data_IF_674216402216
#
_entry.id   IF_674216402216
#
_cell.length_a   1.000
_cell.length_b   1.000
_cell.length_c   1.000
_cell.angle_alpha   90.00
_cell.angle_beta   90.00
_cell.angle_gamma   90.00
#
_symmetry.space_group_name_H-M   'P 1'
#
loop_
_entity.id
_entity.type
_entity.pdbx_description
1 polymer ?
#
# COMPACT_ATOMS: atom_id res chain seq x y z
N UNK A 1 5.69 -16.90 2.58
CA UNK A 1 6.70 -16.64 3.47
C UNK A 1 6.83 -15.24 3.51
N UNK A 2 6.53 -14.64 5.03
CA UNK A 2 7.20 -13.01 5.25
C UNK A 2 8.60 -13.34 4.89
N UNK A 3 9.32 -12.12 4.17
CA UNK A 3 10.88 -11.65 4.11
C UNK A 3 10.69 -10.81 5.14
N UNK A 4 12.05 -11.27 6.11
CA UNK A 4 12.28 -10.12 7.31
C UNK A 4 13.02 -9.13 6.95
N UNK A 5 12.24 -8.61 5.78
CA UNK A 5 12.85 -7.14 5.56
C UNK A 5 12.24 -6.15 6.00
N UNK A 6 13.31 -4.95 6.80
CA UNK A 6 13.10 -4.07 7.50
C UNK A 6 12.58 -2.77 6.46
N UNK A 7 11.00 -2.17 6.64
CA UNK A 7 10.91 -1.44 5.87
C UNK A 7 11.77 -0.05 5.72
N UNK A 8 11.78 0.66 4.23
CA UNK A 8 12.20 1.84 4.82
C UNK A 8 13.98 1.29 3.90
N UNK A 9 14.89 0.01 3.81
CA UNK A 9 15.87 -0.02 3.56
C UNK A 9 15.73 -0.65 1.87
N UNK A 10 16.87 -0.42 1.38
CA UNK A 10 17.87 -0.49 0.35
C UNK A 10 17.00 -2.37 -0.47
N UNK A 11 17.34 -2.89 0.54
CA UNK A 11 16.61 -4.35 0.26
C UNK A 11 14.98 -4.64 0.10
N UNK A 12 14.63 -3.89 0.59
CA UNK A 12 12.89 -3.76 0.84
C UNK A 12 12.94 -2.98 -0.43
N UNK A 13 13.35 -1.70 -0.61
CA UNK A 13 13.16 -1.54 -1.66
C UNK A 13 13.09 -1.75 -3.38
N UNK A 14 14.26 -2.93 -3.11
CA UNK A 14 14.73 -3.50 -4.37
C UNK A 14 13.93 -4.93 -4.43
N UNK A 15 12.62 -5.49 -3.09
CA UNK A 15 11.98 -6.67 -3.21
C UNK A 15 10.70 -5.96 -3.76
N UNK A 16 10.40 -5.13 -3.71
CA UNK A 16 9.07 -5.09 -4.07
C UNK A 16 9.33 -3.67 -5.94
N UNK A 17 10.32 -4.17 -6.24
CA UNK A 17 10.91 -3.54 -7.83
C UNK A 17 10.02 -4.19 -8.57
N UNK A 18 9.38 -3.62 -9.88
CA UNK A 18 7.97 -4.34 -10.48
C UNK A 18 7.16 -4.72 -9.87
N UNK A 19 6.60 -4.78 -8.92
CA UNK A 19 5.91 -5.23 -8.09
C UNK A 19 5.01 -4.06 -7.82
N UNK A 20 3.55 -4.25 -7.91
CA UNK A 20 2.63 -3.39 -7.55
C UNK A 20 2.19 -3.55 -6.02
N UNK A 21 2.45 -2.77 -4.91
CA UNK A 21 2.20 -2.64 -3.53
C UNK A 21 0.42 -2.18 -3.56
N UNK A 22 0.02 -2.96 -2.19
CA UNK A 22 -1.04 -2.27 -1.88
C UNK A 22 -1.28 -0.85 -1.88
N UNK A 23 -0.59 -0.04 -1.39
CA UNK A 23 -0.55 1.57 -1.20
C UNK A 23 -1.28 1.76 -2.51
N UNK A 24 -0.72 1.20 -3.50
CA UNK A 24 -0.38 1.97 -5.63
C UNK A 24 -2.30 1.55 -5.97
N UNK A 25 -2.69 0.50 -5.15
CA UNK A 25 -3.98 -0.12 -5.84
C UNK A 25 -4.70 1.07 -6.19
N UNK A 26 -5.17 1.34 -5.53
CA UNK A 26 -6.47 2.77 -5.67
C UNK A 26 -5.93 3.49 -7.52
N UNK A 27 -4.52 4.03 -7.29
CA UNK A 27 -4.10 4.74 -8.66
C UNK A 27 -3.84 3.67 -9.70
N UNK A 28 -3.79 2.50 -9.56
CA UNK A 28 -3.33 1.44 -10.48
C UNK A 28 -4.80 1.80 -11.30
N UNK A 29 -5.90 1.33 -10.39
CA UNK A 29 -7.35 0.54 -10.86
C UNK A 29 -8.19 1.91 -11.01
N UNK A 30 -7.16 3.39 -10.76
CA UNK A 30 -8.23 4.61 -11.09
C UNK A 30 -9.09 4.66 -12.80
N UNK A 31 -10.16 4.95 -12.43
CA UNK A 31 -11.09 5.15 -13.64
C UNK A 31 -11.43 6.65 -13.65
N UNK A 32 -12.08 6.83 -14.68
CA UNK A 32 -12.16 8.28 -15.08
C UNK A 32 -13.89 7.70 -15.57
N UNK A 33 -15.06 9.15 -15.97
CA UNK A 33 -16.47 8.32 -17.06
C UNK A 33 -15.92 8.42 -18.02
N UNK A 34 -14.95 8.52 -18.83
CA UNK A 34 -14.80 8.49 -20.14
C UNK A 34 -13.21 7.24 -20.46
N UNK A 35 -12.79 6.30 -19.32
CA UNK A 35 -11.64 5.52 -19.68
C UNK A 35 -10.95 5.92 -18.06
N UNK A 36 -9.60 4.78 -18.22
CA UNK A 36 -8.61 5.21 -17.06
C UNK A 36 -8.03 6.46 -16.78
N UNK A 37 -7.62 6.92 -15.55
CA UNK A 37 -7.26 7.60 -14.49
C UNK A 37 -5.74 7.99 -15.07
N UNK A 38 -5.23 9.41 -14.79
CA UNK A 38 -3.84 9.53 -15.33
C UNK A 38 -2.87 8.82 -14.36
N UNK A 39 -3.26 8.43 -13.34
CA UNK A 39 -2.52 7.87 -12.00
C UNK A 39 -2.60 6.81 -12.46
N UNK A 40 -3.14 6.08 -13.09
CA UNK A 40 -3.01 4.72 -13.79
C UNK A 40 -1.88 4.66 -14.84
N UNK A 41 -1.59 5.03 -15.49
CA UNK A 41 -0.66 5.42 -16.40
C UNK A 41 0.71 5.71 -15.77
N UNK A 42 0.75 6.48 -14.89
CA UNK A 42 2.15 6.82 -13.89
C UNK A 42 2.46 5.39 -13.50
N UNK A 43 1.44 4.61 -12.64
CA UNK A 43 2.02 3.52 -11.65
C UNK A 43 2.32 2.33 -13.26
N UNK A 44 1.64 2.43 -13.96
CA UNK A 44 2.06 1.55 -15.37
C UNK A 44 3.44 1.81 -15.81
N UNK A 45 3.52 3.05 -15.92
CA UNK A 45 5.02 3.27 -16.77
C UNK A 45 6.14 3.22 -15.69
N UNK A 46 6.06 3.40 -14.15
CA UNK A 46 6.90 3.16 -13.15
C UNK A 46 6.94 1.55 -13.17
N UNK A 47 5.75 0.42 -13.05
CA UNK A 47 6.09 -0.71 -12.96
C UNK A 47 7.26 -1.18 -14.13
N UNK A 48 6.40 -0.77 -15.58
CA UNK A 48 7.56 -1.35 -16.57
C UNK A 48 8.54 -0.67 -16.83
N UNK A 49 9.23 0.21 -16.53
CA UNK A 49 10.76 1.04 -16.03
C UNK A 49 11.49 -0.08 -14.91
N UNK A 50 10.62 -0.37 -13.90
CA UNK A 50 11.42 -0.86 -12.89
C UNK A 50 11.49 -2.44 -12.93
N UNK A 51 10.78 -2.97 -14.10
CA UNK A 51 10.67 -4.41 -14.91
C UNK A 51 11.74 -4.28 -15.82
N UNK A 52 12.26 -3.76 -16.39
CA UNK A 52 13.31 -3.32 -17.69
C UNK A 52 14.70 -3.19 -17.49
N UNK A 53 14.65 -2.73 -16.34
CA UNK A 53 15.89 -2.08 -15.78
C UNK A 53 16.16 -2.87 -14.20
N UNK A 54 15.43 -3.51 -13.70
CA UNK A 54 15.61 -4.32 -12.21
C UNK A 54 15.91 -3.04 -10.91
N UNK A 55 15.83 -1.72 -11.53
CA UNK A 55 15.87 -0.79 -10.70
C UNK A 55 14.47 -0.29 -9.65
N UNK A 56 14.52 -0.13 -8.66
CA UNK A 56 13.53 0.87 -8.00
C UNK A 56 13.80 2.23 -8.63
N UNK A 57 12.21 2.56 -8.60
CA UNK A 57 12.02 4.13 -9.00
C UNK A 57 11.55 4.86 -8.01
N UNK A 58 12.44 5.88 -7.90
CA UNK A 58 12.01 7.31 -6.56
C UNK A 58 10.77 7.43 -6.89
N UNK A 59 9.80 7.86 -5.38
CA UNK A 59 8.61 8.56 -5.85
C UNK A 59 8.64 9.65 -5.03
N UNK A 60 8.18 10.61 -5.99
CA UNK A 60 7.88 12.37 -5.28
C UNK A 60 7.51 11.99 -3.92
N UNK A 61 7.72 12.79 -3.06
CA UNK A 61 7.63 12.71 -1.87
C UNK A 61 7.29 14.00 -1.11
N UNK A 62 6.17 14.98 -0.81
CA UNK A 62 6.02 15.79 -0.73
C UNK A 62 6.27 16.29 1.17
N UNK A 63 6.32 17.29 1.98
CA UNK A 63 7.02 17.53 3.45
C UNK A 63 5.76 16.86 4.38
N UNK A 64 4.72 16.85 3.77
CA UNK A 64 3.35 16.12 4.84
C UNK A 64 3.69 14.30 4.75
N UNK A 65 4.33 13.77 3.52
CA UNK A 65 4.67 12.19 3.44
C UNK A 65 5.71 12.17 3.85
N UNK A 66 6.65 13.21 4.52
CA UNK A 66 7.89 12.55 4.95
C UNK A 66 7.53 12.63 6.82
N UNK A 67 6.73 14.36 7.25
CA UNK A 67 6.05 14.38 8.49
C UNK A 67 5.52 13.21 8.80
N UNK A 68 4.51 12.48 7.81
CA UNK A 68 4.06 11.24 7.89
C UNK A 68 4.99 10.09 8.24
N UNK A 69 5.84 9.86 7.91
CA UNK A 69 6.87 9.25 7.86
C UNK A 69 7.35 8.98 9.72
N UNK A 70 7.86 10.46 9.93
CA UNK A 70 8.48 10.61 10.83
C UNK A 70 7.35 10.58 12.10
N UNK A 71 6.68 10.44 12.49
CA UNK A 71 5.11 10.12 13.47
C UNK A 71 4.68 9.05 13.82
N UNK A 72 4.76 8.41 12.12
CA UNK A 72 4.82 6.92 12.13
C UNK A 72 4.84 5.63 13.72
N UNK A 73 6.15 5.95 14.25
CA UNK A 73 6.42 5.13 15.34
C UNK A 73 5.85 5.80 16.65
N UNK A 74 5.51 6.95 17.08
CA UNK A 74 5.12 8.00 17.59
C UNK A 74 3.30 7.21 17.92
N UNK A 75 2.44 7.33 16.61
CA UNK A 75 1.13 6.58 16.70
C UNK A 75 1.28 5.35 16.85
N UNK A 76 2.36 4.77 16.14
CA UNK A 76 2.40 2.55 17.14
C UNK A 76 2.40 2.65 18.20
N UNK A 77 3.61 3.85 18.83
CA UNK A 77 3.13 3.58 20.61
C UNK A 77 1.66 4.16 21.15
N UNK A 78 1.19 4.65 20.33
CA UNK A 78 -0.19 5.39 21.18
C UNK A 78 -1.19 4.47 20.76
N UNK A 79 -0.95 3.90 19.53
CA UNK A 79 -1.88 2.54 19.33
C UNK A 79 -1.83 1.84 20.29
N UNK A 80 -0.56 1.07 20.41
CA UNK A 80 -0.30 -0.36 21.16
C UNK A 80 -0.85 0.07 22.66
N UNK A 81 -0.58 1.25 23.48
CA UNK A 81 -1.02 1.67 24.78
C UNK A 81 -2.37 1.86 24.81
N UNK A 82 -3.14 2.45 24.30
CA UNK A 82 -4.26 2.58 24.04
C UNK A 82 -5.47 1.22 23.74
N UNK A 83 -4.70 0.67 22.87
CA UNK A 83 -5.31 -1.12 22.67
C UNK A 83 -4.70 -1.98 23.72
N UNK A 84 -3.45 -2.13 24.14
CA UNK A 84 -3.41 -2.84 25.23
C UNK A 84 -2.94 -4.00 24.40
N UNK A 85 -2.17 -4.10 23.06
CA UNK A 85 -1.69 -4.93 22.47
C UNK A 85 -0.12 -4.56 22.00
N UNK A 86 0.37 -5.45 21.17
CA UNK A 86 1.65 -5.35 20.81
C UNK A 86 1.81 -5.47 19.07
N UNK A 87 2.31 -4.16 18.65
CA UNK A 87 2.66 -4.36 16.98
C UNK A 87 3.41 -5.48 16.70
N UNK A 88 3.44 -6.14 15.70
CA UNK A 88 4.83 -6.60 14.82
C UNK A 88 5.14 -6.09 13.65
N UNK A 89 5.81 -5.41 13.42
CA UNK A 89 6.26 -4.68 12.27
C UNK A 89 6.20 -5.89 11.21
N UNK A 90 6.46 -5.53 9.59
CA UNK A 90 6.56 -6.54 8.96
C UNK A 90 7.07 -6.03 7.41
N UNK A 91 7.81 -6.56 6.63
CA UNK A 91 8.48 -5.56 5.43
C UNK A 91 7.46 -6.08 4.53
N UNK A 92 7.70 -7.05 4.18
CA UNK A 92 6.84 -7.06 2.39
C UNK A 92 5.91 -8.84 2.71
N UNK A 93 5.01 -9.04 2.29
CA UNK A 93 4.19 -9.65 2.07
C UNK A 93 3.43 -9.77 0.87
N UNK A 94 4.20 -11.23 0.14
CA UNK A 94 3.64 -11.33 -1.14
C UNK A 94 1.90 -12.09 -1.61
N UNK A 95 1.38 -11.56 -2.55
CA UNK A 95 -0.21 -11.76 -2.64
C UNK A 95 0.41 -13.80 -2.95
N UNK A 96 -0.62 -14.18 -2.20
CA UNK A 96 -0.68 -15.95 -2.42
C UNK A 96 -1.16 -16.31 -3.84
N UNK A 97 -1.67 -15.81 -4.36
CA UNK A 97 -2.11 -16.32 -5.64
C UNK A 97 -1.63 -15.91 -6.75
N UNK A 98 -0.93 -14.21 -6.74
CA UNK A 98 -1.07 -13.00 -8.28
C UNK A 98 0.80 -12.77 -7.98
N UNK A 99 1.32 -13.37 -8.84
CA UNK A 99 2.42 -12.62 -9.25
C UNK A 99 2.76 -11.39 -9.00
N UNK A 100 3.67 -10.77 -8.59
CA UNK A 100 3.95 -9.33 -9.14
C UNK A 100 3.46 -8.74 -8.55
N UNK A 101 2.36 -9.10 -7.42
CA UNK A 101 1.77 -7.75 -6.43
C UNK A 101 1.97 -8.45 -5.07
N UNK A 102 1.90 -7.11 -3.58
CA UNK A 102 2.23 -7.50 -2.80
C UNK A 102 1.90 -6.14 -1.67
N UNK A 103 1.53 -6.45 -0.40
CA UNK A 103 1.55 -5.68 0.94
C UNK A 103 2.96 -5.63 1.61
N UNK A 104 2.92 -4.42 2.23
CA UNK A 104 3.57 -4.06 3.48
C UNK A 104 3.05 -3.23 4.82
N UNK A 105 2.14 -3.84 5.31
CA UNK A 105 1.45 -3.27 6.59
C UNK A 105 2.33 -2.74 7.40
N UNK A 106 1.71 -1.38 8.57
CA UNK A 106 2.61 -1.02 8.88
C UNK A 106 2.22 -1.63 10.19
N UNK A 107 1.92 -2.81 10.70
CA UNK A 107 1.99 -4.16 11.80
C UNK A 107 0.91 -5.10 11.77
N UNK A 108 1.14 -5.85 12.44
CA UNK A 108 0.17 -7.09 13.16
C UNK A 108 0.12 -7.48 13.94
N UNK A 109 -1.20 -7.37 14.76
CA UNK A 109 -1.78 -7.32 16.27
C UNK A 109 -2.55 -9.16 16.42
N UNK A 110 -1.73 -9.64 17.46
CA UNK A 110 -2.29 -11.22 17.45
C UNK A 110 -2.41 -11.82 16.14
N UNK A 111 -3.36 -13.04 16.06
CA UNK A 111 -3.43 -13.48 14.94
C UNK A 111 -4.14 -13.55 14.00
N UNK A 112 -4.92 -12.48 14.33
CA UNK A 112 -6.23 -12.18 12.96
C UNK A 112 -6.56 -10.43 12.28
N UNK A 113 -5.70 -9.52 13.46
CA UNK A 113 -5.59 -8.38 13.17
C UNK A 113 -4.55 -7.84 12.47
N UNK A 114 -5.19 -6.76 12.00
CA UNK A 114 -3.57 -5.76 10.87
C UNK A 114 -3.74 -4.14 11.68
N UNK A 115 -2.71 -3.84 11.35
CA UNK A 115 -3.07 -2.11 11.40
C UNK A 115 -2.43 -1.21 10.41
N UNK A 116 -3.09 -0.18 10.00
CA UNK A 116 -2.74 0.66 9.04
C UNK A 116 -2.49 2.48 9.63
N UNK A 117 -1.55 2.65 9.91
CA UNK A 117 -1.66 3.89 9.95
C UNK A 117 -1.57 5.23 9.20
N UNK A 118 -2.50 6.40 9.43
CA UNK A 118 -2.04 7.29 8.78
C UNK A 118 -1.24 8.58 10.06
N UNK A 119 -0.55 8.84 9.69
CA UNK A 119 -0.24 10.52 10.38
C UNK A 119 -0.38 11.58 9.31
N UNK A 120 -1.80 12.08 9.20
CA UNK A 120 -2.30 13.24 8.20
C UNK A 120 -2.13 14.71 8.63
N UNK A 121 -2.18 15.54 7.38
CA UNK A 121 -2.48 16.67 8.04
C UNK A 121 -3.65 16.67 9.25
N UNK A 122 -3.53 18.27 9.80
CA UNK A 122 -4.42 18.71 10.61
C UNK A 122 -5.68 18.38 10.54
N UNK A 123 -6.08 19.42 9.23
CA UNK A 123 -6.88 19.03 8.67
C UNK A 123 -7.67 17.94 8.42
N UNK A 124 -7.10 17.48 8.11
CA UNK A 124 -7.51 15.45 7.56
C UNK A 124 -8.05 15.04 8.78
N UNK A 125 -7.12 15.07 10.25
CA UNK A 125 -7.05 14.24 10.87
C UNK A 125 -8.39 14.78 11.57
N UNK A 126 -8.56 16.33 11.83
CA UNK A 126 -9.86 16.96 12.40
C UNK A 126 -11.54 16.52 11.58
N UNK A 127 -10.92 16.10 10.12
CA UNK A 127 -12.47 15.42 9.73
C UNK A 127 -12.59 13.82 10.07
N UNK A 128 -11.95 13.10 10.43
CA UNK A 128 -11.62 11.81 10.48
C UNK A 128 -12.22 11.88 12.20
N UNK A 129 -11.58 12.55 13.01
CA UNK A 129 -12.56 12.90 14.68
C UNK A 129 -14.27 12.98 14.18
N UNK A 130 -14.34 13.86 13.20
CA UNK A 130 -16.34 14.43 12.95
C UNK A 130 -16.81 12.98 12.34
N UNK A 131 -16.12 12.23 12.13
CA UNK A 131 -16.84 10.69 11.66
C UNK A 131 -16.59 11.03 10.31
N UNK A 132 -15.64 11.58 9.79
CA UNK A 132 -15.56 11.22 8.02
C UNK A 132 -15.48 9.52 7.37
N UNK A 133 -16.12 9.59 6.89
CA UNK A 133 -15.71 7.84 6.16
C UNK A 133 -14.30 7.98 5.56
N UNK A 134 -13.70 6.88 5.83
CA UNK A 134 -12.16 5.59 5.63
C UNK A 134 -12.27 6.31 4.10
N UNK A 135 -11.66 7.14 3.46
CA UNK A 135 -11.18 7.31 1.95
C UNK A 135 -11.05 5.53 1.46
N UNK A 136 -11.83 5.87 0.30
CA UNK A 136 -11.71 4.30 -0.58
C UNK A 136 -10.79 3.93 -0.75
N UNK A 137 -9.50 4.93 -1.04
CA UNK A 137 -7.95 4.05 -1.77
C UNK A 137 -7.44 3.63 0.09
N UNK A 138 -7.69 3.89 0.74
CA UNK A 138 -7.66 3.23 1.91
C UNK A 138 -8.23 1.80 2.28
N UNK A 139 -9.31 1.90 2.05
CA UNK A 139 -10.71 0.78 1.74
C UNK A 139 -9.44 -0.33 1.18
N UNK A 140 -9.49 -0.17 -0.44
CA UNK A 140 -9.17 -0.95 -1.34
C UNK A 140 -7.11 -1.53 -0.52
N UNK A 141 -6.09 -0.70 -0.22
CA UNK A 141 -4.88 -1.08 0.19
C UNK A 141 -5.09 -2.30 1.79
N UNK A 142 -6.43 -1.65 2.67
CA UNK A 142 -6.07 -2.58 3.80
C UNK A 142 -7.01 -4.07 3.31
N UNK A 143 -8.44 -3.52 2.49
CA UNK A 143 -8.47 -5.17 1.90
C UNK A 143 -7.33 -5.80 1.07
N UNK A 144 -6.77 -5.37 0.58
CA UNK A 144 -5.40 -5.86 -0.48
C UNK A 144 -4.28 -6.60 0.78
N UNK A 145 -4.13 -5.83 1.87
CA UNK A 145 -3.66 -6.28 3.00
C UNK A 145 -3.87 -6.99 3.54
N UNK A 146 -5.10 -7.01 3.87
CA UNK A 146 -5.54 -8.48 4.75
C UNK A 146 -5.53 -9.73 3.63
N UNK A 147 -5.64 -9.92 2.39
CA UNK A 147 -5.70 -11.00 1.51
C UNK A 147 -4.29 -11.34 1.28
N UNK A 148 -3.18 -10.19 1.09
CA UNK A 148 -1.93 -10.84 1.01
C UNK A 148 -1.47 -11.36 2.47
N UNK A 149 -1.82 -10.73 3.58
CA UNK A 149 -1.76 -11.42 5.03
C UNK A 149 -2.42 -12.65 5.83
N UNK A 150 -3.49 -12.78 4.83
CA UNK A 150 -4.75 -14.17 5.20
C UNK A 150 -5.10 -13.33 6.36
N UNK A 151 -5.52 -12.21 6.70
CA UNK A 151 -5.72 -11.81 7.94
C UNK A 151 -7.71 -11.20 7.91
N UNK A 152 -8.22 -11.26 9.09
CA UNK A 152 -9.84 -10.72 8.87
C UNK A 152 -10.46 -9.34 9.22
N UNK A 153 -9.45 -9.17 9.90
CA UNK A 153 -9.43 -7.33 10.33
C UNK A 153 -8.39 -6.61 10.17
N UNK A 154 -8.86 -5.31 9.93
CA UNK A 154 -7.44 -4.04 10.11
C UNK A 154 -8.14 -3.31 11.03
N UNK A 155 -6.93 -2.13 11.50
CA UNK A 155 -8.01 -1.24 12.50
C UNK A 155 -6.72 -0.14 11.32
N UNK A 156 -7.68 0.94 11.04
CA UNK A 156 -7.54 2.11 10.34
C UNK A 156 -6.80 2.93 11.59
N UNK A 157 -5.85 3.53 12.01
CA UNK A 157 -5.30 4.36 12.65
C UNK A 157 -5.38 5.46 12.20
N UNK A 158 -5.60 7.11 12.38
CA UNK A 158 -5.46 8.27 12.51
C UNK A 158 -4.85 8.95 13.53
N UNK A 159 -3.60 9.27 13.24
CA UNK A 159 -3.01 10.12 14.23
C UNK A 159 -2.36 12.10 14.42
N UNK A 160 -2.34 12.32 15.00
CA UNK A 160 -1.65 13.76 14.74
C UNK A 160 -1.03 14.34 16.12
N UNK A 161 0.15 14.94 16.75
CA UNK A 161 0.40 15.34 17.42
C UNK A 161 -0.66 16.55 18.19
N UNK A 162 -0.38 16.91 17.28
CA UNK A 162 -0.82 19.10 17.52
C UNK A 162 -2.10 18.67 18.45
N UNK A 163 -2.86 17.73 18.49
CA UNK A 163 -4.18 17.82 19.11
C UNK A 163 -3.92 17.74 20.57
N UNK A 164 -5.08 17.70 21.55
CA UNK A 164 -5.08 17.18 22.72
C UNK A 164 -4.81 15.90 23.07
N UNK A 165 -4.01 15.05 23.87
CA UNK A 165 -3.86 14.06 24.30
C UNK A 165 -4.98 13.15 23.91
N UNK A 166 -5.89 12.96 24.28
CA UNK A 166 -7.15 12.63 24.39
C UNK A 166 -7.88 12.63 22.40
N UNK A 167 -7.39 13.55 21.24
CA UNK A 167 -7.72 13.71 20.20
C UNK A 167 -6.38 13.15 19.48
N UNK A 168 -5.09 12.81 19.94
CA UNK A 168 -4.27 12.73 19.03
C UNK A 168 -4.37 10.98 17.89
N UNK A 169 -5.04 10.38 18.81
CA UNK A 169 -5.45 8.82 18.31
C UNK A 169 -7.14 9.04 18.01
N UNK A 170 -6.99 8.13 16.78
CA UNK A 170 -8.52 7.58 16.23
C UNK A 170 -8.09 6.34 16.12
N UNK A 171 -9.23 5.09 16.11
CA UNK A 171 -8.93 4.02 15.50
C UNK A 171 -10.25 3.72 15.08
N UNK A 172 -10.58 2.67 13.64
CA UNK A 172 -11.39 2.09 13.05
C UNK A 172 -11.60 1.17 12.96
N UNK A 173 -12.32 -0.34 13.05
CA UNK A 173 -12.27 -1.34 12.74
C UNK A 173 -12.60 -1.64 11.26
N UNK A 174 -11.63 -1.96 10.15
CA UNK A 174 -12.18 -2.47 8.77
C UNK A 174 -12.39 -3.93 8.73
N UNK A 175 -13.41 -4.72 8.32
CA UNK A 175 -13.35 -6.08 8.36
C UNK A 175 -12.89 -6.38 6.99
N UNK A 176 -12.47 -7.68 6.64
CA UNK A 176 -12.55 -8.20 5.62
C UNK A 176 -13.83 -8.06 5.12
N UNK A 177 -13.90 -8.05 3.48
CA UNK A 177 -14.85 -8.04 2.40
C UNK A 177 -14.02 -8.76 1.00
N UNK A 178 -14.72 -10.17 1.40
CA UNK A 178 -14.04 -11.25 0.22
C UNK A 178 -14.69 -10.88 -1.27
N UNK A 179 -15.94 -10.74 -1.16
CA UNK A 179 -16.15 -9.83 -2.12
C UNK A 179 -15.72 -8.73 -3.09
N UNK A 180 -15.21 -7.70 -2.43
CA UNK A 180 -14.53 -6.87 -2.51
C UNK A 180 -12.98 -7.21 -3.08
N UNK A 181 -12.16 -8.03 -2.29
CA UNK A 181 -11.44 -8.64 -2.62
C UNK A 181 -11.15 -9.65 -3.98
N UNK A 182 -12.05 -9.92 -4.56
CA UNK A 182 -12.66 -10.81 -5.79
C UNK A 182 -12.48 -9.82 -6.39
N UNK A 183 -12.98 -8.84 -6.68
CA UNK A 183 -13.33 -7.31 -7.59
C UNK A 183 -11.59 -7.12 -7.98
N UNK A 184 -11.40 -6.93 -6.99
CA UNK A 184 -9.94 -6.43 -7.03
C UNK A 184 -8.73 -7.13 -7.27
N UNK A 185 -8.56 -8.31 -6.97
CA UNK A 185 -7.93 -9.54 -7.77
C UNK A 185 -7.91 -9.71 -9.32
N UNK A 186 -9.37 -9.35 -9.77
CA UNK A 186 -9.97 -9.59 -11.01
C UNK A 186 -9.01 -8.29 -11.89
N UNK A 187 -9.09 -7.07 -11.19
CA UNK A 187 -8.63 -5.64 -11.52
C UNK A 187 -6.80 -5.77 -11.96
N UNK A 188 -6.72 -6.76 -10.90
CA UNK A 188 -5.23 -6.16 -10.15
C UNK A 188 -4.49 -7.59 -11.84
N UNK A 189 -4.79 -8.76 -12.25
CA UNK A 189 -4.62 -9.58 -13.06
C UNK A 189 -4.08 -8.78 -14.71
N UNK A 190 -5.33 -8.21 -14.56
CA UNK A 190 -5.64 -7.12 -16.05
C UNK A 190 -4.26 -6.30 -16.01
N UNK A 191 -4.34 -5.59 -15.01
CA UNK A 191 -3.45 -4.70 -15.12
C UNK A 191 -2.30 -5.26 -15.23
N UNK A 192 -2.01 -6.11 -14.05
CA UNK A 192 -0.39 -6.61 -14.19
C UNK A 192 -0.44 -7.57 -15.92
N UNK A 193 -0.90 -7.94 -16.51
CA UNK A 193 -1.40 -8.70 -17.52
C UNK A 193 -0.62 -7.41 -19.00
N UNK A 194 -1.41 -6.18 -18.62
CA UNK A 194 -0.86 -5.04 -19.42
C UNK A 194 0.55 -4.79 -19.17
N UNK A 195 1.18 -4.61 -17.90
CA UNK A 195 2.22 -4.15 -17.72
C UNK A 195 3.35 -5.68 -18.01
N UNK A 196 3.05 -6.64 -18.31
CA UNK A 196 3.58 -7.46 -18.83
C UNK A 196 3.76 -7.36 -20.45
N UNK A 197 2.95 -7.27 -20.98
CA UNK A 197 2.48 -7.14 -22.80
C UNK A 197 3.37 -5.77 -23.09
N UNK A 198 3.21 -5.25 -22.15
CA UNK A 198 4.24 -3.86 -22.81
C UNK A 198 5.92 -4.00 -22.19
N UNK A 199 6.25 -4.39 -21.41
CA UNK A 199 7.56 -4.95 -21.23
C UNK A 199 8.21 -5.67 -21.92
N UNK A 200 7.38 -7.04 -22.89
CA UNK A 200 7.31 -7.97 -24.10
C UNK A 200 7.35 -6.56 -25.24
N UNK A 201 6.31 -6.29 -25.52
CA UNK A 201 6.56 -5.76 -26.63
C UNK A 201 8.03 -4.30 -26.64
N UNK A 202 8.17 -3.58 -25.65
CA UNK A 202 9.26 -2.93 -25.56
C UNK A 202 11.01 -3.66 -25.94
N UNK A 203 10.68 -4.77 -25.21
CA UNK A 203 11.69 -5.84 -24.90
C UNK A 203 12.45 -6.23 -26.67
N UNK A 204 10.83 -6.68 -27.45
CA UNK A 204 11.34 -7.35 -28.57
C UNK A 204 11.89 -6.20 -29.40
N UNK A 205 11.45 -5.05 -28.89
CA UNK A 205 11.39 -3.96 -30.35
C UNK A 205 13.27 -2.95 -30.36
N UNK A 206 13.33 -2.91 -28.79
CA UNK A 206 14.79 -2.75 -28.74
C UNK A 206 15.50 -3.25 -28.56
N UNK A 207 15.97 -4.21 -27.75
CA UNK A 207 16.33 -5.14 -27.19
C UNK A 207 16.93 -6.04 -28.01
N UNK A 208 16.02 -6.76 -28.91
CA UNK A 208 16.54 -8.50 -29.78
C UNK A 208 17.80 -8.09 -30.68
N UNK A 209 18.08 -6.63 -31.27
CA UNK A 209 19.03 -6.61 -32.30
C UNK A 209 20.55 -6.53 -32.01
N UNK A 210 20.66 -7.32 -30.51
CA UNK A 210 22.35 -7.62 -30.29
C UNK A 210 22.45 -8.96 -30.55
N UNK A 211 21.99 -9.71 -31.04
CA UNK A 211 22.16 -11.55 -31.36
C UNK A 211 22.57 -11.63 -32.64
N UNK A 212 22.94 -10.99 -33.59
CA UNK A 212 23.36 -10.87 -35.20
C UNK A 212 24.03 -10.68 -35.53
#
# INVERSE_FOLDING_TARGET
>A
MTEELEQGTDAWRLARCGSLGASSLADALAKTKTGWGASRANVMARLVVERLTGKPQDTYQNQAMRDGIEREPDARAAYQFERGVLVKQVGLIKHPTIAGTHASPDGLVGDDTMVEIKCPTEATHLETLLGAPIPQKYIYQMQWQMQCAGRGQCDFVSYHPAFPEKMQLHYSHVFRDDKLIAILEAEVREFLAEVSRKVESLTERYMWEEAA
#
